data_IF_369096350138
#
_entry.id   IF_369096350138
#
_cell.length_a   1.000
_cell.length_b   1.000
_cell.length_c   1.000
_cell.angle_alpha   90.00
_cell.angle_beta   90.00
_cell.angle_gamma   90.00
#
_symmetry.space_group_name_H-M   'P 1'
#
loop_
_entity.id
_entity.type
_entity.pdbx_description
1 polymer ?
#
# COMPACT_ATOMS: atom_id res chain seq x y z
N UNK A 1 11.37 8.70 -2.55
CA UNK A 1 12.41 7.95 -2.71
C UNK A 1 13.26 8.68 -3.90
N UNK A 2 12.63 9.05 -4.57
CA UNK A 2 13.65 9.38 -6.14
C UNK A 2 14.47 11.40 -5.75
N UNK A 3 13.67 11.96 -4.93
CA UNK A 3 14.61 12.87 -4.41
C UNK A 3 15.48 12.86 -2.81
N UNK A 4 15.22 11.64 -2.70
CA UNK A 4 16.44 11.05 -1.56
C UNK A 4 17.30 10.23 -2.18
N UNK A 5 17.57 10.33 -3.55
CA UNK A 5 18.56 9.69 -4.31
C UNK A 5 18.26 7.98 -4.94
N UNK A 6 17.24 7.20 -4.20
CA UNK A 6 16.63 6.26 -4.53
C UNK A 6 15.90 6.02 -5.83
N UNK A 7 16.63 4.80 -6.24
CA UNK A 7 15.44 3.86 -7.37
C UNK A 7 14.67 3.28 -6.83
N UNK A 8 13.63 3.76 -7.79
CA UNK A 8 12.14 3.33 -7.20
C UNK A 8 11.34 2.18 -7.92
N UNK A 9 10.81 1.03 -7.90
CA UNK A 9 9.80 0.55 -8.57
C UNK A 9 8.56 0.20 -7.79
N UNK A 10 7.39 -0.13 -8.66
CA UNK A 10 6.49 -0.07 -8.31
C UNK A 10 5.79 -1.42 -8.29
N UNK A 11 5.14 -2.84 -7.36
CA UNK A 11 4.86 -4.13 -7.97
C UNK A 11 3.15 -4.08 -7.65
N UNK A 12 2.66 -4.77 -8.14
CA UNK A 12 1.04 -4.87 -8.16
C UNK A 12 0.45 -5.55 -8.87
N UNK A 13 -0.65 -6.08 -8.65
CA UNK A 13 -1.32 -7.27 -9.38
C UNK A 13 -2.01 -5.95 -10.74
N UNK A 14 -2.36 -7.35 -12.05
CA UNK A 14 -2.54 -6.27 -13.25
C UNK A 14 -3.39 -4.63 -13.66
N UNK A 15 -4.44 -5.04 -12.83
CA UNK A 15 -5.56 -3.88 -12.45
C UNK A 15 -4.51 -2.72 -11.81
N UNK A 16 -4.11 -2.95 -10.85
CA UNK A 16 -3.18 -1.64 -10.28
C UNK A 16 -2.07 -0.94 -10.81
N UNK A 17 -1.42 -2.58 -11.35
CA UNK A 17 -0.48 -1.85 -12.02
C UNK A 17 -0.68 -1.02 -13.71
N UNK A 18 -1.77 -1.64 -14.19
CA UNK A 18 -2.56 -0.54 -15.33
C UNK A 18 -2.72 0.36 -15.01
N UNK A 19 -2.91 1.07 -13.94
CA UNK A 19 -3.47 2.45 -13.61
C UNK A 19 -2.10 2.97 -12.99
N UNK A 20 -1.17 2.44 -12.39
CA UNK A 20 0.41 2.93 -12.48
C UNK A 20 0.69 3.74 -13.38
N UNK A 21 0.97 2.65 -14.15
CA UNK A 21 1.81 3.05 -15.50
C UNK A 21 0.98 3.97 -16.24
N UNK A 22 -0.28 4.30 -16.13
CA UNK A 22 -0.79 5.54 -16.40
C UNK A 22 -0.61 6.45 -15.48
N UNK A 23 -0.54 6.55 -14.64
CA UNK A 23 -0.32 7.69 -13.01
C UNK A 23 1.45 8.23 -12.97
N UNK A 24 2.58 7.34 -13.16
CA UNK A 24 3.60 7.07 -13.20
C UNK A 24 4.22 6.94 -14.15
N UNK A 25 5.97 6.67 -14.11
CA UNK A 25 6.74 6.50 -14.78
C UNK A 25 6.75 4.73 -15.28
N UNK A 26 5.98 4.29 -16.63
CA UNK A 26 5.71 3.08 -16.59
C UNK A 26 6.54 2.26 -16.79
N UNK A 27 8.13 2.27 -16.85
CA UNK A 27 9.28 1.43 -16.86
C UNK A 27 9.33 1.40 -15.39
N UNK A 28 8.69 2.09 -14.54
CA UNK A 28 9.20 1.80 -13.08
C UNK A 28 8.23 0.80 -12.60
N UNK A 29 7.25 0.23 -13.59
CA UNK A 29 5.90 -0.40 -12.97
C UNK A 29 6.69 -2.03 -13.32
N UNK A 30 6.02 -3.05 -12.21
CA UNK A 30 5.98 -4.09 -12.31
C UNK A 30 5.02 -4.96 -11.99
N UNK A 31 4.37 -5.53 -13.05
CA UNK A 31 3.22 -6.43 -12.81
C UNK A 31 3.56 -7.74 -12.51
N UNK A 32 2.84 -8.14 -11.32
CA UNK A 32 3.36 -9.07 -10.50
C UNK A 32 1.90 -10.27 -11.24
N UNK A 33 2.21 -11.68 -11.30
CA UNK A 33 0.98 -12.46 -12.11
C UNK A 33 0.10 -12.85 -10.65
N UNK A 34 -0.84 -12.72 -11.00
CA UNK A 34 -2.61 -13.69 -9.91
C UNK A 34 -1.78 -15.04 -10.41
N UNK A 35 -1.02 -15.55 -9.35
CA UNK A 35 -0.72 -17.57 -10.00
C UNK A 35 -0.92 -18.12 -8.71
N UNK A 36 0.02 -19.26 -8.90
CA UNK A 36 -0.20 -20.33 -7.55
C UNK A 36 1.03 -19.98 -6.97
N UNK A 37 1.14 -20.66 -5.53
CA UNK A 37 2.07 -20.33 -4.36
C UNK A 37 3.57 -20.47 -5.11
N UNK A 38 4.00 -21.63 -6.08
CA UNK A 38 4.89 -21.87 -6.01
C UNK A 38 5.73 -20.82 -6.91
N UNK A 39 4.61 -20.39 -8.31
CA UNK A 39 4.90 -19.77 -9.15
C UNK A 39 4.83 -18.14 -9.02
N UNK A 40 4.30 -17.67 -7.91
CA UNK A 40 4.59 -16.78 -6.85
C UNK A 40 5.75 -16.06 -6.23
N UNK A 41 5.98 -17.39 -5.98
CA UNK A 41 7.50 -17.26 -4.56
C UNK A 41 8.58 -17.39 -5.44
N UNK A 42 8.67 -17.97 -6.55
CA UNK A 42 9.72 -17.74 -7.70
C UNK A 42 9.92 -16.89 -8.24
N UNK A 43 8.45 -16.38 -8.96
CA UNK A 43 8.68 -14.89 -9.44
C UNK A 43 9.17 -13.43 -8.38
N UNK A 44 8.93 -13.99 -7.18
CA UNK A 44 9.47 -13.08 -6.29
C UNK A 44 10.77 -13.22 -5.74
N UNK A 45 11.29 -14.49 -6.28
CA UNK A 45 12.72 -14.42 -5.74
C UNK A 45 13.41 -14.11 -6.42
N UNK A 46 13.04 -14.17 -8.24
CA UNK A 46 13.60 -13.76 -9.66
C UNK A 46 13.58 -12.05 -9.27
N UNK A 47 12.72 -10.86 -9.06
CA UNK A 47 12.39 -9.99 -8.95
C UNK A 47 13.68 -9.19 -7.75
N UNK A 48 13.55 -9.73 -6.62
CA UNK A 48 14.30 -9.54 -5.74
C UNK A 48 15.66 -9.68 -5.92
N UNK A 49 16.27 -11.11 -6.75
CA UNK A 49 17.58 -10.91 -6.77
C UNK A 49 17.70 -10.16 -8.68
N UNK A 50 16.77 -9.81 -9.86
CA UNK A 50 17.14 -8.89 -10.23
C UNK A 50 17.34 -7.61 -9.73
N UNK A 51 16.18 -6.96 -9.22
CA UNK A 51 16.34 -5.69 -9.01
C UNK A 51 17.47 -5.24 -7.31
N UNK A 52 17.66 -6.63 -6.60
CA UNK A 52 18.36 -6.09 -5.24
C UNK A 52 17.88 -4.89 -4.88
N UNK A 53 16.42 -4.99 -4.45
CA UNK A 53 16.23 -3.80 -2.88
C UNK A 53 16.76 -3.73 -1.81
N UNK A 54 17.10 -2.65 -1.13
CA UNK A 54 17.55 -2.42 -0.24
C UNK A 54 16.11 -2.09 0.95
N UNK A 55 15.17 -2.26 0.42
CA UNK A 55 14.16 -2.05 1.24
C UNK A 55 12.73 -2.30 0.22
N UNK A 56 11.67 -2.96 1.06
CA UNK A 56 10.96 -3.34 0.20
C UNK A 56 9.50 -2.46 1.01
N UNK A 57 8.72 -1.67 0.21
CA UNK A 57 7.02 -1.53 1.21
C UNK A 57 6.07 -1.83 0.80
N UNK A 58 4.91 -2.69 1.23
CA UNK A 58 3.79 -2.65 1.33
C UNK A 58 2.77 -1.36 1.59
N UNK A 59 2.13 -1.00 0.47
CA UNK A 59 1.02 0.00 1.37
C UNK A 59 -0.36 -0.72 0.88
N UNK A 60 -1.27 -0.86 1.70
CA UNK A 60 -2.62 -1.20 1.44
C UNK A 60 -3.15 -2.18 0.32
N UNK A 61 -1.88 -3.94 0.39
CA UNK A 61 -1.75 -4.97 -0.18
C UNK A 61 -2.25 -5.60 0.63
N UNK A 62 -3.59 -6.47 0.09
CA UNK A 62 -3.74 -7.66 0.99
C UNK A 62 -2.92 -8.57 1.05
N UNK A 63 -2.73 -9.03 2.39
CA UNK A 63 -1.75 -10.26 3.00
C UNK A 63 -2.39 -11.52 3.26
N UNK A 64 -1.94 -12.47 3.42
CA UNK A 64 -2.43 -14.01 3.76
C UNK A 64 -3.12 -14.21 4.96
N UNK A 65 -4.10 -14.97 4.57
CA UNK A 65 -4.74 -15.31 5.87
C UNK A 65 -4.46 -16.67 6.21
N UNK A 66 -4.83 -17.03 7.37
CA UNK A 66 -4.27 -18.81 8.20
C UNK A 66 -4.43 -19.83 7.01
N UNK A 67 -5.34 -20.09 6.01
CA UNK A 67 -5.73 -20.82 4.71
C UNK A 67 -5.06 -20.29 3.87
N UNK A 68 -4.15 -19.32 3.51
CA UNK A 68 -3.57 -19.12 2.19
C UNK A 68 -3.80 -18.16 1.28
N UNK A 69 -5.18 -17.67 1.77
CA UNK A 69 -6.15 -16.77 0.75
C UNK A 69 -6.38 -15.57 1.21
N UNK A 70 -6.72 -14.68 0.89
CA UNK A 70 -7.00 -13.08 0.92
C UNK A 70 -8.37 -12.90 1.02
N UNK A 71 -8.51 -12.22 1.94
CA UNK A 71 -9.67 -11.13 2.53
C UNK A 71 -10.06 -9.54 2.33
N UNK A 72 -11.21 -9.48 1.62
CA UNK A 72 -11.28 -7.83 1.75
C UNK A 72 -11.86 -7.28 3.22
N UNK A 73 -12.09 -5.90 3.57
CA UNK A 73 -12.66 -5.78 4.53
C UNK A 73 -14.38 -6.57 5.09
N UNK A 74 -14.63 -6.64 4.29
CA UNK A 74 -16.42 -7.90 4.51
C UNK A 74 -16.01 -9.05 4.71
N UNK A 75 -14.84 -9.77 4.41
CA UNK A 75 -14.58 -10.82 4.80
C UNK A 75 -14.94 -11.81 3.86
N UNK A 76 -14.72 -10.97 1.89
CA UNK A 76 -15.08 -11.88 0.93
C UNK A 76 -13.79 -12.46 0.63
N UNK A 77 -13.72 -13.77 -0.17
CA UNK A 77 -12.25 -14.15 -0.71
C UNK A 77 -11.88 -13.56 -1.85
N UNK A 78 -11.24 -12.72 -2.09
CA UNK A 78 -10.09 -12.10 -2.86
C UNK A 78 -9.18 -11.89 -4.14
N UNK A 79 -8.40 -13.76 -3.08
CA UNK A 79 -7.59 -14.21 -3.98
C UNK A 79 -7.35 -14.64 -5.22
N UNK A 80 -8.60 -14.94 -6.37
CA UNK A 80 -8.43 -14.83 -7.79
C UNK A 80 -8.45 -13.42 -8.13
N UNK A 81 -7.83 -12.41 -7.57
CA UNK A 81 -8.13 -11.20 -8.05
C UNK A 81 -6.78 -10.36 -7.35
N UNK A 82 -5.92 -11.45 -6.48
CA UNK A 82 -4.70 -10.65 -5.61
C UNK A 82 -3.62 -11.70 -6.26
N UNK A 83 -2.47 -10.76 -6.25
CA UNK A 83 -1.31 -11.68 -6.52
C UNK A 83 -0.48 -11.36 -5.27
N UNK A 84 0.23 -12.15 -5.16
CA UNK A 84 0.68 -13.43 -3.57
C UNK A 84 2.26 -12.37 -3.80
N UNK A 85 1.75 -10.93 -3.43
CA UNK A 85 2.43 -10.03 -3.19
C UNK A 85 3.62 -10.06 -1.35
N UNK A 86 3.05 -10.79 -0.58
CA UNK A 86 3.69 -11.85 0.65
C UNK A 86 4.92 -12.50 -0.15
N UNK A 87 5.33 -12.75 -0.71
CA UNK A 87 6.75 -13.09 -1.17
C UNK A 87 7.42 -12.64 -1.41
N UNK A 88 7.27 -11.48 -1.45
CA UNK A 88 8.37 -10.34 -1.70
C UNK A 88 8.48 -9.61 0.14
N UNK A 89 7.64 -9.55 0.46
CA UNK A 89 8.23 -9.18 2.01
C UNK A 89 8.70 -10.05 2.92
N UNK A 90 7.99 -11.65 2.60
CA UNK A 90 8.41 -12.50 3.46
C UNK A 90 10.18 -13.01 2.95
N UNK A 91 10.62 -12.76 2.04
CA UNK A 91 11.77 -12.91 1.41
C UNK A 91 12.71 -11.92 1.45
N UNK A 92 12.46 -10.86 2.30
CA UNK A 92 12.93 -9.97 2.50
C UNK A 92 13.60 -9.41 4.10
N UNK A 93 14.04 -9.28 4.35
CA UNK A 93 14.63 -8.66 5.38
C UNK A 93 14.26 -7.04 5.95
N UNK A 94 14.32 -5.93 5.26
CA UNK A 94 14.10 -4.80 5.84
C UNK A 94 12.78 -4.14 5.00
N UNK A 95 11.59 -3.71 5.89
CA UNK A 95 10.38 -4.55 5.38
C UNK A 95 9.34 -3.59 6.01
N UNK A 96 8.51 -2.51 5.26
CA UNK A 96 7.74 -1.65 6.06
C UNK A 96 6.08 -1.92 5.57
N UNK A 97 5.31 -1.90 6.22
CA UNK A 97 4.26 -2.59 6.09
C UNK A 97 3.50 -1.13 6.56
N UNK A 98 2.04 -0.79 5.28
CA UNK A 98 1.28 0.75 5.81
C UNK A 98 0.23 -0.41 5.58
N UNK A 99 -1.15 -0.16 6.58
CA UNK A 99 -1.90 -0.62 6.07
C UNK A 99 -3.26 0.14 7.43
N UNK A 100 -4.66 -0.09 7.38
CA UNK A 100 -5.96 0.31 7.70
C UNK A 100 -6.57 -0.42 8.92
N UNK A 101 -6.87 -1.96 7.77
CA UNK A 101 -8.04 -2.48 7.78
C UNK A 101 -7.74 -4.31 8.60
N UNK A 102 -6.83 -4.56 8.54
CA UNK A 102 -5.74 -5.80 9.63
C UNK A 102 -5.77 -6.95 8.29
N UNK A 103 -6.33 -6.55 7.14
CA UNK A 103 -6.02 -7.78 6.28
C UNK A 103 -4.95 -7.00 5.26
N UNK A 104 -4.10 -6.53 5.71
CA UNK A 104 -2.93 -5.98 5.15
C UNK A 104 -1.71 -6.29 4.99
N UNK A 105 -1.29 -6.57 4.16
CA UNK A 105 0.66 -7.19 4.58
C UNK A 105 1.29 -6.16 5.40
N UNK A 106 1.55 -6.86 6.45
CA UNK A 106 2.44 -6.39 7.89
C UNK A 106 1.61 -6.51 8.88
N UNK A 107 -0.12 -6.80 8.70
CA UNK A 107 -1.08 -6.59 9.47
C UNK A 107 -1.32 -7.70 10.76
N UNK A 108 -0.38 -8.88 10.38
CA UNK A 108 0.43 -10.13 10.78
C UNK A 108 1.15 -9.95 12.51
N UNK A 109 2.10 -8.87 12.32
CA UNK A 109 2.19 -8.86 13.44
C UNK A 109 1.48 -8.13 14.87
N UNK A 110 0.19 -7.80 14.21
CA UNK A 110 -0.92 -7.93 15.00
C UNK A 110 -2.47 -8.51 15.06
N UNK A 111 -1.50 -10.25 14.56
CA UNK A 111 -2.78 -11.06 14.35
C UNK A 111 -3.49 -11.35 15.39
N UNK A 112 -3.31 -11.93 16.57
CA UNK A 112 -3.53 -12.02 17.82
C UNK A 112 -4.17 -10.89 18.16
N UNK A 113 -4.09 -9.77 18.17
CA UNK A 113 -4.84 -8.51 18.72
C UNK A 113 -6.33 -8.26 17.68
N UNK A 114 -5.99 -8.46 16.45
CA UNK A 114 -7.24 -7.82 15.65
C UNK A 114 -8.71 -8.40 15.88
N UNK A 115 -8.76 -9.45 15.72
CA UNK A 115 -9.91 -10.10 16.37
C UNK A 115 -10.83 -9.74 17.16
N UNK A 116 -10.09 -9.31 18.24
CA UNK A 116 -10.66 -8.63 19.66
C UNK A 116 -10.68 -7.30 19.54
N UNK A 117 -10.52 -6.29 18.54
CA UNK A 117 -10.67 -4.98 18.39
C UNK A 117 -12.54 -5.03 17.74
N UNK A 118 -13.18 -6.57 17.35
CA UNK A 118 -14.67 -6.65 17.29
C UNK A 118 -15.30 -5.88 15.99
N UNK A 119 -14.68 -4.78 15.88
CA UNK A 119 -15.20 -3.96 14.31
C UNK A 119 -14.31 -4.26 13.48
N UNK A 120 -12.96 -4.97 13.57
CA UNK A 120 -12.17 -5.33 12.46
C UNK A 120 -12.13 -7.09 11.85
N UNK A 121 -11.55 -7.72 10.91
CA UNK A 121 -11.93 -9.15 10.34
C UNK A 121 -11.53 -10.13 11.82
N UNK A 122 -11.95 -11.18 11.51
CA UNK A 122 -12.30 -12.48 12.02
C UNK A 122 -11.10 -13.22 11.47
N UNK A 123 -10.68 -13.17 10.37
CA UNK A 123 -9.33 -13.66 9.66
C UNK A 123 -8.51 -12.65 9.28
N UNK A 124 -7.56 -12.10 10.00
CA UNK A 124 -6.67 -10.86 9.58
C UNK A 124 -5.40 -11.42 9.02
N UNK A 125 -5.04 -10.77 8.32
CA UNK A 125 -3.63 -11.04 7.40
C UNK A 125 -2.60 -11.90 8.24
N UNK A 126 -1.87 -12.83 8.24
CA UNK A 126 -0.20 -13.04 8.98
C UNK A 126 0.42 -12.95 8.57
N UNK A 127 0.71 -12.31 7.82
CA UNK A 127 2.06 -11.83 7.04
C UNK A 127 2.59 -10.77 7.86
N UNK A 128 3.83 -11.14 8.43
CA UNK A 128 4.32 -10.11 9.29
C UNK A 128 5.49 -8.97 8.30
N UNK A 129 5.83 -7.60 9.15
CA UNK A 129 7.18 -6.81 8.68
C UNK A 129 7.91 -6.16 9.38
N UNK A 130 8.75 -6.22 9.34
CA UNK A 130 9.74 -5.23 10.32
C UNK A 130 9.48 -4.10 10.60
N UNK A 131 8.69 -3.06 10.08
CA UNK A 131 7.97 -1.80 10.56
C UNK A 131 6.80 -1.88 10.35
N UNK A 132 5.94 -2.02 11.09
CA UNK A 132 4.42 -1.79 10.41
C UNK A 132 4.04 -0.59 10.79
N UNK A 133 3.33 0.59 9.78
CA UNK A 133 2.80 2.02 10.42
C UNK A 133 1.18 1.04 10.02
N UNK A 134 0.40 1.96 11.38
CA UNK A 134 -1.11 1.52 11.41
C UNK A 134 -1.58 3.06 10.99
N UNK A 135 -2.53 3.44 10.13
CA UNK A 135 -3.61 4.65 10.12
C UNK A 135 -4.49 4.09 10.07
N UNK A 136 -5.48 5.22 10.03
CA UNK A 136 -6.82 5.20 9.48
C UNK A 136 -7.18 5.23 8.12
N UNK A 137 -6.05 5.30 7.09
CA UNK A 137 -6.84 5.38 5.66
C UNK A 137 -4.53 5.12 5.45
N UNK A 138 -4.25 4.26 4.79
CA UNK A 138 -2.99 3.82 4.13
C UNK A 138 -2.20 4.99 3.81
N UNK A 139 -2.87 5.66 3.16
CA UNK A 139 -2.59 6.89 1.93
C UNK A 139 -1.78 7.80 3.31
N UNK A 140 -2.61 8.37 4.74
CA UNK A 140 -2.47 8.96 5.44
C UNK A 140 -1.01 8.49 6.37
N UNK A 141 -1.29 7.32 6.56
CA UNK A 141 0.05 6.60 7.01
C UNK A 141 1.19 6.98 5.74
N UNK A 142 1.09 6.41 4.53
CA UNK A 142 2.69 6.72 3.87
C UNK A 142 2.69 8.12 3.53
N UNK A 143 1.52 9.40 3.92
CA UNK A 143 2.20 10.54 4.03
C UNK A 143 2.97 11.11 4.89
N UNK A 144 2.61 9.80 6.48
CA UNK A 144 3.57 9.90 7.61
C UNK A 144 4.69 9.98 7.77
N UNK A 145 4.94 8.60 6.90
CA UNK A 145 6.43 8.44 6.63
C UNK A 145 7.04 9.48 5.65
N UNK A 146 6.36 9.93 4.85
CA UNK A 146 7.03 11.19 4.20
C UNK A 146 7.13 12.30 4.37
N UNK A 147 6.75 12.68 6.18
CA UNK A 147 6.59 13.48 6.81
C UNK A 147 7.75 13.88 7.96
N UNK A 148 8.31 12.26 7.97
CA UNK A 148 9.12 11.94 9.05
C UNK A 148 10.42 12.07 8.35
N UNK A 149 10.40 11.41 7.11
CA UNK A 149 11.74 11.70 6.02
C UNK A 149 12.07 13.46 5.51
N UNK A 150 11.26 14.00 5.65
CA UNK A 150 11.00 15.32 5.09
C UNK A 150 11.89 16.37 6.78
N UNK A 151 11.02 15.73 8.15
CA UNK A 151 12.02 16.41 9.04
C UNK A 151 13.59 16.10 9.48
N UNK A 152 13.83 14.88 9.01
CA UNK A 152 14.72 14.06 9.03
C UNK A 152 15.98 14.59 8.10
N UNK A 153 15.53 15.16 6.96
CA UNK A 153 16.46 15.19 5.49
C UNK A 153 16.05 17.17 5.86
N UNK A 154 15.29 17.58 6.42
CA UNK A 154 15.20 19.09 6.45
C UNK A 154 14.57 19.89 5.16
N UNK A 155 13.76 18.89 4.49
CA UNK A 155 13.89 19.35 2.93
C UNK A 155 12.01 18.52 3.38
N UNK A 156 11.36 19.53 2.54
CA UNK A 156 9.79 18.93 2.40
C UNK A 156 9.21 18.07 1.31
N UNK A 157 8.86 16.51 1.39
CA UNK A 157 9.13 15.90 0.60
C UNK A 157 7.58 15.31 0.24
N UNK A 158 6.60 16.20 0.83
CA UNK A 158 4.95 15.52 0.74
C UNK A 158 4.77 16.29 -0.86
N UNK A 159 3.80 15.41 -0.88
CA UNK A 159 3.05 16.42 -2.38
C UNK A 159 2.36 17.78 -1.60
N UNK A 160 2.22 18.64 -2.68
CA UNK A 160 0.85 19.77 -2.50
C UNK A 160 -0.81 19.34 -2.37
N UNK A 161 -1.20 19.66 -1.64
CA UNK A 161 -3.08 19.41 -1.99
C UNK A 161 -3.19 19.22 -3.52
N UNK A 162 -2.70 19.63 -4.15
CA UNK A 162 -3.31 20.35 -5.76
C UNK A 162 -2.59 18.93 -6.46
N UNK A 163 -1.67 18.31 -6.16
CA UNK A 163 -1.36 17.49 -6.71
C UNK A 163 -2.08 16.04 -5.85
N UNK A 164 -1.80 16.06 -4.94
CA UNK A 164 -3.19 14.76 -4.20
C UNK A 164 -4.41 14.54 -5.17
N UNK A 165 -4.85 16.26 -5.10
CA UNK A 165 -6.23 15.94 -5.87
C UNK A 165 -6.12 15.72 -7.39
N UNK A 166 -5.58 15.91 -7.97
CA UNK A 166 -5.05 15.70 -9.36
C UNK A 166 -4.47 14.47 -9.81
N UNK A 167 -4.13 13.67 -8.63
CA UNK A 167 -3.70 12.32 -8.66
C UNK A 167 -5.02 11.08 -8.25
N UNK A 168 -5.66 11.55 -7.59
CA UNK A 168 -7.17 11.05 -6.90
C UNK A 168 -8.21 11.21 -8.00
N UNK A 169 -8.06 12.22 -8.61
CA UNK A 169 -9.23 12.41 -9.79
C UNK A 169 -8.85 11.93 -11.50
N UNK A 170 -7.52 11.69 -11.00
CA UNK A 170 -7.23 10.81 -12.35
C UNK A 170 -6.79 9.52 -12.33
N UNK A 171 -6.81 8.91 -11.53
CA UNK A 171 -7.21 7.42 -10.89
C UNK A 171 -8.63 6.89 -11.02
N UNK A 172 -9.48 8.09 -10.57
CA UNK A 172 -10.45 7.46 -10.60
C UNK A 172 -11.40 7.65 -12.42
N UNK A 173 -10.53 8.51 -12.79
CA UNK A 173 -11.06 9.04 -14.40
C UNK A 173 -10.49 7.44 -14.93
N UNK A 174 -9.34 6.91 -15.05
CA UNK A 174 -9.04 6.06 -15.20
C UNK A 174 -9.58 4.09 -14.66
N UNK A 175 -10.77 4.68 -13.99
CA UNK A 175 -11.92 3.71 -13.26
C UNK A 175 -11.56 2.97 -12.06
N UNK A 176 -10.33 3.54 -11.21
CA UNK A 176 -10.51 2.94 -9.52
C UNK A 176 -11.28 3.33 -8.70
N UNK A 177 -11.82 2.87 -7.88
CA UNK A 177 -12.87 2.77 -7.14
C UNK A 177 -12.86 2.75 -5.83
N UNK A 178 -13.45 3.42 -5.22
CA UNK A 178 -13.32 3.98 -3.35
C UNK A 178 -14.00 2.40 -2.84
N UNK A 179 -12.71 2.16 -2.44
CA UNK A 179 -12.50 0.73 -1.79
C UNK A 179 -13.87 0.20 -0.78
N UNK A 180 -14.28 1.28 -0.34
CA UNK A 180 -15.62 1.20 0.77
C UNK A 180 -16.97 1.20 0.00
N UNK A 181 -17.31 1.87 -0.63
CA UNK A 181 -18.26 2.29 -1.65
C UNK A 181 -18.19 1.44 -2.96
N UNK A 182 -17.35 1.00 -3.44
CA UNK A 182 -17.03 0.12 -4.47
C UNK A 182 -17.48 0.81 -5.75
N UNK A 183 -17.43 2.59 -6.10
CA UNK A 183 -18.18 3.23 -6.52
C UNK A 183 -16.76 4.15 -7.08
N UNK A 184 -16.74 5.02 -8.81
CA UNK A 184 -15.97 5.23 -8.94
C UNK A 184 -16.15 6.85 -8.84
N UNK A 185 -15.53 7.40 -7.75
CA UNK A 185 -15.91 8.54 -7.24
C UNK A 185 -14.39 9.18 -6.40
N UNK A 186 -14.35 10.32 -6.27
CA UNK A 186 -12.93 10.71 -5.81
C UNK A 186 -12.96 11.10 -4.07
N UNK A 187 -12.92 10.19 -3.72
CA UNK A 187 -13.06 9.41 -2.41
C UNK A 187 -11.90 8.57 -2.26
N UNK A 188 -11.37 8.25 -1.28
CA UNK A 188 -10.37 7.48 -0.65
C UNK A 188 -11.01 6.83 0.99
N UNK A 189 -11.68 5.44 1.18
CA UNK A 189 -12.02 5.22 2.23
C UNK A 189 -12.94 5.87 2.58
N UNK A 190 -14.18 6.27 1.71
CA UNK A 190 -14.81 7.09 1.86
C UNK A 190 -14.89 8.28 2.26
N UNK A 191 -13.58 9.13 2.62
CA UNK A 191 -13.11 10.62 2.67
C UNK A 191 -13.14 11.04 1.41
N UNK A 192 -13.52 12.02 1.70
CA UNK A 192 -13.80 13.49 0.52
C UNK A 192 -12.25 13.98 0.31
N UNK A 193 -11.62 14.65 -1.16
CA UNK A 193 -10.44 15.49 -1.36
C UNK A 193 -10.51 16.37 -0.35
N UNK A 194 -11.75 16.92 0.15
CA UNK A 194 -11.29 18.22 1.31
C UNK A 194 -10.89 17.38 2.53
N UNK A 195 -11.35 16.60 2.83
CA UNK A 195 -10.76 15.22 4.23
C UNK A 195 -9.25 14.83 4.08
N UNK A 196 -8.93 14.70 3.11
CA UNK A 196 -7.65 13.92 2.72
C UNK A 196 -7.08 15.30 2.58
N UNK A 197 -7.03 16.64 2.06
CA UNK A 197 -6.53 17.88 1.53
C UNK A 197 -5.77 18.19 2.82
N UNK A 198 -7.04 18.35 3.98
CA UNK A 198 -7.00 18.62 5.23
C UNK A 198 -5.56 18.10 6.16
N UNK A 199 -6.10 16.64 6.01
CA UNK A 199 -4.60 16.06 6.64
C UNK A 199 -3.48 15.89 6.15
N UNK A 200 -3.34 16.17 4.50
CA UNK A 200 -2.04 16.32 4.12
C UNK A 200 -1.17 17.92 4.11
N UNK A 201 -2.30 19.33 4.70
CA UNK A 201 -1.68 20.12 5.02
C UNK A 201 -1.45 20.07 6.35
N UNK A 202 -2.05 19.63 6.92
CA UNK A 202 -1.76 18.93 8.77
C UNK A 202 -0.12 18.73 8.81
N UNK A 203 0.15 17.74 8.00
CA UNK A 203 1.46 17.13 7.47
C UNK A 203 2.53 18.04 7.18
N UNK A 204 2.15 18.73 6.35
CA UNK A 204 2.78 19.80 5.63
C UNK A 204 3.55 20.84 6.36
N UNK A 205 2.40 21.66 7.55
CA UNK A 205 2.46 22.24 8.65
C UNK A 205 3.32 21.66 9.59
N UNK A 206 3.80 20.52 9.87
CA UNK A 206 4.04 19.42 10.70
C UNK A 206 6.05 19.49 9.94
N UNK A 207 6.26 19.36 8.92
CA UNK A 207 7.40 19.84 8.30
C UNK A 207 7.82 21.02 8.11
N UNK A 208 7.42 22.00 8.19
CA UNK A 208 7.33 23.51 7.77
C UNK A 208 7.49 24.16 9.14
N UNK A 209 7.69 23.72 9.81
CA UNK A 209 7.50 24.46 11.36
C UNK A 209 8.88 23.47 12.51
#
# INVERSE_FOLDING_TARGET
MDALGFKTHYVSDGHAASLLRQSTDPERVIEFPVAGSAESEAFAADLLESYAPTLVISIERPGFTGDGTYRNMRGVDISQYSAKLDYLVMAHARTIGIGDGGNEIGMGNLAEHIPAVGKLLDTPCITTVEHLIMASVSNWGAYGLVAALSQETGRNLLPTVEEESLLINRLVELGAVDGVLGKQQPTVDTFSLEENAAILERLRGIVSG
#
